data_IF_204727754820
#
_entry.id   IF_204727754820
#
_cell.length_a   1.000
_cell.length_b   1.000
_cell.length_c   1.000
_cell.angle_alpha   90.00
_cell.angle_beta   90.00
_cell.angle_gamma   90.00
#
_symmetry.space_group_name_H-M   'P 1'
#
loop_
_entity.id
_entity.type
_entity.pdbx_description
1 polymer ?
#
# COMPACT_ATOMS: atom_id res chain seq x y z
N UNK A 1 24.02 3.75 -18.20
CA UNK A 1 23.70 2.74 -17.83
C UNK A 1 23.60 3.19 -16.41
N UNK A 2 23.19 3.68 -15.74
CA UNK A 2 22.45 4.24 -14.06
C UNK A 2 22.78 2.43 -13.72
N UNK A 3 23.47 1.75 -12.25
CA UNK A 3 23.33 1.10 -11.72
C UNK A 3 22.70 1.43 -11.08
N UNK A 4 21.26 0.65 -11.15
CA UNK A 4 19.98 0.27 -10.61
C UNK A 4 20.69 -0.59 -9.10
N UNK A 5 20.42 0.91 -7.60
CA UNK A 5 20.31 -0.26 -6.69
C UNK A 5 19.62 -1.00 -6.02
N UNK A 6 20.09 -2.19 -5.74
CA UNK A 6 18.75 -3.13 -5.55
C UNK A 6 18.97 -2.97 -4.14
N UNK A 7 17.45 -2.96 -3.42
CA UNK A 7 17.72 -3.86 -1.95
C UNK A 7 18.24 -5.16 -1.56
N UNK A 8 19.03 -5.18 -0.70
CA UNK A 8 19.78 -6.17 -0.34
C UNK A 8 18.86 -6.76 0.32
N UNK A 9 19.06 -8.51 0.52
CA UNK A 9 17.79 -9.55 1.35
C UNK A 9 18.79 -9.70 2.43
N UNK A 10 18.18 -8.92 3.44
CA UNK A 10 18.69 -8.74 4.79
C UNK A 10 18.55 -9.85 5.53
N UNK A 11 18.96 -10.43 7.03
CA UNK A 11 19.20 -11.10 7.50
C UNK A 11 18.02 -11.34 8.35
N UNK A 12 17.68 -12.82 8.85
CA UNK A 12 16.51 -13.02 9.35
C UNK A 12 15.96 -12.51 10.38
N UNK A 13 16.89 -12.05 11.94
CA UNK A 13 16.41 -10.95 12.51
C UNK A 13 15.81 -9.79 11.82
N UNK A 14 16.60 -9.26 11.24
CA UNK A 14 15.86 -7.98 10.80
C UNK A 14 14.48 -8.04 10.56
N UNK A 15 13.79 -9.10 9.56
CA UNK A 15 12.72 -9.36 9.78
C UNK A 15 11.68 -9.41 10.28
N UNK A 16 12.20 -10.62 11.34
CA UNK A 16 11.47 -10.66 12.88
C UNK A 16 11.13 -9.17 13.48
N UNK A 17 12.26 -8.09 13.80
CA UNK A 17 12.12 -6.88 14.30
C UNK A 17 11.56 -5.98 13.37
N UNK A 18 11.26 -6.15 12.16
CA UNK A 18 10.76 -5.54 11.12
C UNK A 18 8.89 -6.03 11.24
N UNK A 19 8.57 -6.95 11.60
CA UNK A 19 7.29 -7.78 11.54
C UNK A 19 6.80 -6.97 12.84
N UNK A 20 7.46 -6.95 13.57
CA UNK A 20 7.57 -6.69 15.21
C UNK A 20 7.06 -4.90 15.40
N UNK A 21 8.21 -4.30 14.61
CA UNK A 21 7.80 -2.84 14.12
C UNK A 21 6.58 -2.11 13.88
N UNK A 22 6.47 -3.36 12.30
CA UNK A 22 4.81 -2.76 11.63
C UNK A 22 3.49 -2.87 12.42
N UNK A 23 3.40 -4.44 13.39
CA UNK A 23 2.75 -4.57 14.09
C UNK A 23 2.54 -3.26 15.02
N UNK A 24 3.57 -3.16 15.96
CA UNK A 24 3.31 -2.19 17.19
C UNK A 24 3.38 -0.79 16.66
N UNK A 25 3.93 -0.25 15.63
CA UNK A 25 3.21 0.84 15.09
C UNK A 25 2.03 0.70 14.45
N UNK A 26 0.86 0.02 13.95
CA UNK A 26 0.01 -0.25 13.62
C UNK A 26 -1.22 -0.10 15.28
N UNK A 27 -0.49 -0.36 15.89
CA UNK A 27 -1.20 -0.42 17.62
C UNK A 27 -1.34 0.42 18.17
N UNK A 28 0.02 1.12 18.11
CA UNK A 28 0.21 2.89 18.91
C UNK A 28 -0.54 3.88 18.28
N UNK A 29 -0.79 3.68 16.91
CA UNK A 29 -1.35 4.80 16.17
C UNK A 29 -2.76 4.65 16.44
N UNK A 30 -3.28 3.51 16.04
CA UNK A 30 -4.72 3.24 16.79
C UNK A 30 -5.44 3.77 17.94
N UNK A 31 -4.39 3.57 19.00
CA UNK A 31 -4.36 4.44 20.54
C UNK A 31 -4.44 5.88 20.29
N UNK A 32 -3.73 6.34 19.28
CA UNK A 32 -3.56 8.19 19.05
C UNK A 32 -2.41 8.09 19.54
N UNK A 33 -2.01 7.49 19.59
CA UNK A 33 -0.29 7.99 20.07
C UNK A 33 0.18 8.55 18.93
N UNK A 34 0.66 10.12 19.02
CA UNK A 34 1.74 10.14 17.64
C UNK A 34 2.61 9.50 17.22
N UNK A 35 2.62 9.23 16.10
CA UNK A 35 3.61 9.12 14.88
C UNK A 35 5.26 8.93 15.39
N UNK A 36 5.40 10.14 15.67
CA UNK A 36 6.97 10.61 15.82
C UNK A 36 6.92 9.41 17.52
N UNK A 37 6.10 9.95 18.41
CA UNK A 37 6.31 9.57 19.61
C UNK A 37 6.47 7.92 19.37
N UNK A 38 5.29 7.26 19.13
CA UNK A 38 5.80 5.54 18.48
C UNK A 38 7.04 5.39 17.95
N UNK A 39 7.42 5.99 17.14
CA UNK A 39 8.85 5.58 16.04
C UNK A 39 10.23 5.58 17.50
N UNK A 40 9.75 6.29 18.41
CA UNK A 40 10.93 6.54 19.49
C UNK A 40 11.11 5.94 20.51
N UNK A 41 9.52 5.31 20.87
CA UNK A 41 9.45 4.20 22.38
C UNK A 41 9.56 2.87 20.94
N UNK A 42 8.88 2.46 19.83
CA UNK A 42 9.66 1.30 19.67
C UNK A 42 11.18 1.02 19.42
N UNK A 43 11.98 2.11 18.77
CA UNK A 43 13.07 2.27 18.74
C UNK A 43 13.73 1.97 20.38
N UNK A 44 13.37 2.48 21.43
CA UNK A 44 13.88 1.62 22.32
C UNK A 44 13.00 0.11 22.67
N UNK A 45 12.69 -0.71 22.33
CA UNK A 45 11.65 -1.81 22.55
C UNK A 45 12.66 -2.85 21.40
N UNK A 46 13.44 -2.73 20.67
CA UNK A 46 13.91 -3.17 19.31
C UNK A 46 15.06 -3.54 19.96
N UNK A 47 15.30 -5.16 19.51
CA UNK A 47 16.86 -5.69 19.60
C UNK A 47 17.99 -5.14 18.81
N UNK A 48 18.76 -4.42 19.60
CA UNK A 48 19.51 -3.33 19.41
C UNK A 48 20.85 -4.24 18.40
N UNK A 49 20.98 -5.62 18.37
CA UNK A 49 21.82 -6.30 17.97
C UNK A 49 21.45 -5.99 16.10
N UNK A 50 20.15 -5.64 15.99
CA UNK A 50 19.53 -5.50 14.33
C UNK A 50 19.54 -3.71 13.91
N UNK A 51 19.95 -3.14 12.89
CA UNK A 51 20.32 -2.21 12.03
C UNK A 51 18.97 -1.21 11.92
N UNK A 52 17.65 -2.48 12.33
CA UNK A 52 16.09 -1.43 12.81
C UNK A 52 16.14 -0.33 13.44
N UNK A 53 16.90 -0.49 14.45
CA UNK A 53 16.81 0.90 15.73
C UNK A 53 16.67 2.22 14.64
N UNK A 54 18.29 2.18 14.07
CA UNK A 54 18.87 3.31 13.35
C UNK A 54 17.93 3.96 12.50
N UNK A 55 17.22 2.64 11.66
CA UNK A 55 16.49 2.81 10.66
C UNK A 55 15.12 3.78 10.58
N UNK A 56 14.62 3.26 12.60
CA UNK A 56 13.46 3.81 12.83
C UNK A 56 13.83 4.86 13.99
N UNK A 57 14.91 5.53 13.50
CA UNK A 57 15.53 6.58 14.39
C UNK A 57 15.42 7.85 13.18
N UNK A 58 16.39 7.59 12.04
CA UNK A 58 16.17 8.06 10.98
C UNK A 58 14.77 8.56 10.21
N UNK A 59 13.81 7.16 10.12
CA UNK A 59 11.99 7.74 10.04
C UNK A 59 11.59 8.16 10.76
N UNK A 60 12.10 8.65 12.39
CA UNK A 60 10.96 9.87 13.09
C UNK A 60 12.01 10.99 12.87
N UNK A 61 13.14 11.41 12.10
CA UNK A 61 14.08 12.34 12.30
C UNK A 61 13.20 12.77 10.58
N UNK A 62 12.78 12.14 9.22
CA UNK A 62 12.67 12.45 8.21
C UNK A 62 10.88 12.51 8.40
N UNK A 63 9.65 11.85 9.68
CA UNK A 63 8.81 12.37 9.59
C UNK A 63 8.57 14.07 10.18
N UNK A 64 9.64 14.28 10.91
CA UNK A 64 9.63 15.81 11.51
C UNK A 64 10.03 16.71 10.28
N UNK A 65 10.32 16.43 9.18
CA UNK A 65 10.75 17.20 7.85
C UNK A 65 9.93 16.53 6.61
N UNK A 66 9.48 15.77 6.15
CA UNK A 66 8.55 15.72 5.47
C UNK A 66 7.07 15.65 6.04
N UNK A 67 6.55 15.30 6.94
CA UNK A 67 5.56 15.13 7.65
C UNK A 67 4.90 13.11 6.74
N UNK A 68 5.98 12.47 6.43
CA UNK A 68 5.29 11.42 5.72
C UNK A 68 7.22 10.14 5.76
N UNK A 69 6.18 8.85 6.19
CA UNK A 69 7.18 7.61 6.55
C UNK A 69 7.43 7.39 4.84
N UNK A 70 7.11 7.45 4.17
CA UNK A 70 7.49 6.42 2.66
C UNK A 70 8.28 7.32 1.91
N UNK A 71 8.61 8.83 2.54
CA UNK A 71 9.76 9.85 1.76
C UNK A 71 10.91 9.07 2.95
N UNK A 72 11.12 8.72 3.93
CA UNK A 72 12.23 8.21 4.50
C UNK A 72 12.37 6.76 4.17
N UNK A 73 10.82 5.76 4.18
CA UNK A 73 11.61 4.51 3.49
C UNK A 73 12.37 4.31 1.74
N UNK A 74 11.86 5.54 1.69
CA UNK A 74 12.61 5.52 0.15
C UNK A 74 14.32 5.49 0.12
N UNK A 75 14.42 6.62 0.95
CA UNK A 75 15.85 7.08 1.34
C UNK A 75 16.61 5.56 2.35
N UNK A 76 15.94 4.87 2.42
CA UNK A 76 16.65 3.57 3.22
C UNK A 76 16.23 2.50 2.49
N UNK A 77 16.97 2.57 0.99
CA UNK A 77 16.56 1.32 0.00
C UNK A 77 17.47 -0.10 0.92
N UNK A 78 18.88 -0.01 1.74
CA UNK A 78 19.86 -0.11 2.10
C UNK A 78 18.78 -1.45 3.26
N UNK A 79 17.59 -0.63 3.61
CA UNK A 79 16.91 -1.52 4.79
C UNK A 79 15.25 -1.71 4.90
N UNK A 80 14.81 -0.44 3.90
CA UNK A 80 13.06 -1.06 3.27
C UNK A 80 13.20 -1.61 1.91
N UNK A 81 12.57 -2.33 1.46
CA UNK A 81 12.52 -2.85 0.19
C UNK A 81 11.97 -1.55 -1.02
N UNK A 82 12.10 -1.34 -2.14
CA UNK A 82 11.61 -0.12 -2.51
C UNK A 82 9.72 -0.41 -2.89
N UNK A 83 9.58 -1.94 -2.65
CA UNK A 83 7.34 -2.24 -2.02
C UNK A 83 7.52 -2.26 -1.61
N UNK A 84 8.01 -2.22 0.12
CA UNK A 84 7.67 -1.44 0.94
C UNK A 84 7.55 0.16 1.45
N UNK A 85 8.41 0.79 0.99
CA UNK A 85 8.25 2.07 0.83
C UNK A 85 7.56 2.43 -0.09
N UNK A 86 6.91 1.78 -1.34
CA UNK A 86 5.91 2.30 -2.12
C UNK A 86 4.85 2.00 -1.44
N UNK A 87 4.29 0.66 -0.70
CA UNK A 87 3.11 0.21 -0.23
C UNK A 87 2.92 1.44 1.04
N UNK A 88 3.61 2.02 2.27
CA UNK A 88 4.14 3.26 2.69
C UNK A 88 3.44 4.23 1.76
N UNK A 89 4.15 4.51 1.05
CA UNK A 89 3.49 6.03 0.23
C UNK A 89 2.07 6.08 -0.38
N UNK A 90 1.56 4.92 -0.97
CA UNK A 90 -0.23 4.77 -1.07
C UNK A 90 -0.62 4.82 -0.11
N UNK A 91 -0.67 4.47 1.13
CA UNK A 91 -0.77 4.62 1.98
C UNK A 91 -1.40 6.16 2.85
N UNK A 92 0.11 7.00 2.24
CA UNK A 92 -0.03 8.24 2.99
C UNK A 92 -0.67 9.29 1.70
N UNK A 93 -1.06 9.20 0.28
CA UNK A 93 -1.75 9.55 -0.27
C UNK A 93 -3.50 9.98 -0.25
N UNK A 94 -3.88 10.74 -0.37
CA UNK A 94 -4.99 11.46 -0.16
C UNK A 94 -6.13 10.94 -1.25
N UNK A 95 -6.95 10.57 -0.66
CA UNK A 95 -7.80 10.26 -1.71
C UNK A 95 -8.12 8.52 -2.30
N UNK A 96 -7.18 8.03 -1.64
CA UNK A 96 -6.72 6.57 -1.71
C UNK A 96 -7.61 5.65 -1.03
N UNK A 97 -8.57 4.46 -1.51
CA UNK A 97 -9.41 3.81 0.00
C UNK A 97 -8.54 2.64 0.98
N UNK A 98 -6.92 3.11 0.44
CA UNK A 98 -5.88 2.37 0.99
C UNK A 98 -5.58 3.11 2.21
N UNK A 99 -5.69 2.59 3.77
CA UNK A 99 -5.50 3.65 4.88
C UNK A 99 -4.22 3.05 5.37
N UNK A 100 -3.02 3.60 6.07
CA UNK A 100 -1.95 3.46 6.89
C UNK A 100 -2.22 2.22 7.96
N UNK A 101 -2.87 1.90 8.14
CA UNK A 101 -3.54 0.61 9.18
C UNK A 101 -3.42 -0.51 8.13
N UNK A 102 -4.25 -0.26 6.98
CA UNK A 102 -4.21 -1.68 6.15
C UNK A 102 -2.48 -1.64 5.52
N UNK A 103 -1.53 -0.88 5.10
CA UNK A 103 0.26 -0.64 5.19
C UNK A 103 0.60 -1.30 5.67
N UNK A 104 0.81 -0.81 7.24
CA UNK A 104 1.57 -1.73 8.29
C UNK A 104 0.85 -2.71 8.17
N UNK A 105 -0.21 -3.95 8.01
CA UNK A 105 -0.45 -5.02 8.20
C UNK A 105 -0.32 -5.74 7.28
N UNK A 106 0.37 -5.03 5.95
CA UNK A 106 0.44 -5.47 4.66
C UNK A 106 2.43 -6.00 4.69
N UNK A 107 2.67 -5.11 5.24
CA UNK A 107 4.31 -4.70 5.63
C UNK A 107 4.64 -5.91 6.70
N UNK A 108 3.77 -6.16 7.46
CA UNK A 108 3.95 -6.85 9.14
C UNK A 108 4.00 -8.00 8.16
N UNK A 109 3.09 -8.75 7.44
CA UNK A 109 2.87 -9.93 6.36
C UNK A 109 4.22 -10.19 5.97
N UNK A 110 4.45 -9.86 5.16
CA UNK A 110 5.41 -9.66 3.88
C UNK A 110 7.03 -10.00 4.86
N UNK A 111 7.20 -8.63 5.78
CA UNK A 111 8.06 -9.18 6.90
C UNK A 111 7.88 -10.30 7.33
N UNK A 112 6.81 -11.03 7.59
CA UNK A 112 7.01 -12.34 8.99
C UNK A 112 7.42 -13.19 7.73
N UNK A 113 6.60 -13.40 6.43
CA UNK A 113 7.14 -14.45 5.62
C UNK A 113 8.70 -14.55 5.21
N UNK A 114 9.24 -13.10 4.70
CA UNK A 114 10.60 -13.16 4.74
C UNK A 114 11.19 -13.83 5.71
N UNK A 115 11.17 -13.68 7.09
CA UNK A 115 11.40 -13.72 8.55
C UNK A 115 11.56 -15.96 8.24
N UNK A 116 10.62 -16.33 7.91
CA UNK A 116 10.14 -17.77 7.91
C UNK A 116 10.84 -18.60 6.57
N UNK A 117 10.37 -18.84 5.69
CA UNK A 117 10.97 -20.17 4.61
C UNK A 117 10.51 -19.69 2.97
N UNK A 118 10.69 -17.89 2.97
CA UNK A 118 10.14 -17.56 2.10
C UNK A 118 10.95 -17.74 0.29
N UNK A 119 10.10 -18.37 -0.48
CA UNK A 119 10.27 -18.71 -1.81
C UNK A 119 9.89 -17.17 -2.89
N UNK A 120 10.50 -16.93 -3.56
CA UNK A 120 10.30 -16.09 -4.60
C UNK A 120 9.14 -16.04 -5.43
N UNK A 121 8.66 -17.05 -5.57
CA UNK A 121 6.89 -17.38 -5.83
C UNK A 121 6.22 -16.99 -5.26
N UNK A 122 6.04 -17.38 -3.93
CA UNK A 122 5.35 -16.80 -2.70
C UNK A 122 5.11 -15.54 -2.61
N UNK A 123 6.43 -14.87 -2.57
CA UNK A 123 7.05 -13.21 -2.11
C UNK A 123 6.33 -12.69 -3.30
N UNK A 124 6.53 -13.28 -4.93
CA UNK A 124 5.82 -12.26 -5.68
C UNK A 124 4.28 -12.38 -5.88
N UNK A 125 3.30 -13.88 -6.15
CA UNK A 125 2.27 -13.78 -5.77
C UNK A 125 1.90 -12.87 -4.35
N UNK A 126 1.86 -12.92 -3.46
CA UNK A 126 1.84 -11.60 -2.45
C UNK A 126 1.72 -10.69 -2.50
N UNK A 127 3.11 -9.87 -2.85
CA UNK A 127 3.13 -8.72 -3.22
C UNK A 127 2.28 -8.55 -4.36
N UNK A 128 2.41 -9.47 -5.72
CA UNK A 128 1.37 -9.01 -7.12
C UNK A 128 0.22 -8.94 -6.07
N UNK A 129 -0.86 -9.85 -5.03
CA UNK A 129 -1.90 -9.73 -4.40
C UNK A 129 -2.45 -8.52 -3.88
N UNK A 130 -1.18 -8.03 -3.22
CA UNK A 130 -1.71 -6.79 -2.24
C UNK A 130 -1.81 -5.67 -3.45
N UNK A 131 -1.07 -5.37 -4.14
CA UNK A 131 -1.16 -4.93 -5.91
C UNK A 131 -2.58 -4.99 -6.12
N UNK A 132 -3.31 -5.67 -6.77
CA UNK A 132 -4.82 -6.44 -7.15
C UNK A 132 -5.68 -5.97 -5.92
N UNK A 133 -5.46 -6.15 -4.90
CA UNK A 133 -6.76 -6.11 -4.00
C UNK A 133 -6.72 -4.92 -3.19
N UNK A 134 -5.35 -3.89 -3.01
CA UNK A 134 -5.58 -2.67 -2.78
C UNK A 134 -5.82 -1.55 -3.62
N UNK A 135 -5.94 -2.24 -5.24
CA UNK A 135 -5.88 -1.11 -6.27
C UNK A 135 -4.67 -0.15 -6.35
N UNK A 136 -3.48 -0.37 -5.56
CA UNK A 136 -2.25 0.34 -5.89
C UNK A 136 -1.42 0.30 -7.07
N UNK A 137 -2.06 0.22 -8.50
CA UNK A 137 -1.42 0.51 -9.57
C UNK A 137 -0.34 -0.25 -9.79
N UNK A 138 -0.33 -1.38 -11.39
CA UNK A 138 0.28 -2.78 -11.28
C UNK A 138 1.65 -1.98 -11.77
N UNK A 139 2.05 -0.76 -12.43
CA UNK A 139 3.02 -0.56 -13.73
C UNK A 139 3.93 0.13 -12.09
N UNK A 140 3.71 0.95 -11.18
CA UNK A 140 4.88 1.69 -10.69
C UNK A 140 4.92 0.76 -8.75
N UNK A 141 3.90 -0.24 -8.92
CA UNK A 141 4.23 -1.60 -7.99
C UNK A 141 5.24 -2.68 -8.46
N UNK A 142 5.08 -2.96 -9.92
CA UNK A 142 6.04 -4.14 -10.33
C UNK A 142 7.49 -3.46 -10.47
N UNK A 143 7.55 -2.29 -11.11
CA UNK A 143 8.73 -1.95 -10.46
C UNK A 143 9.61 -1.25 -9.10
N UNK A 144 8.68 -1.33 -8.34
CA UNK A 144 9.19 -1.73 -6.98
C UNK A 144 9.54 -3.00 -6.76
N UNK A 145 9.01 -4.20 -6.85
CA UNK A 145 9.02 -5.06 -7.05
C UNK A 145 10.60 -5.72 -7.76
N UNK A 146 10.78 -5.07 -9.50
CA UNK A 146 12.03 -5.71 -9.87
C UNK A 146 13.52 -5.21 -8.95
N UNK A 147 12.89 -4.31 -8.15
CA UNK A 147 14.32 -3.70 -7.40
C UNK A 147 14.95 -4.18 -6.14
N UNK A 148 14.41 -5.60 -6.27
CA UNK A 148 14.61 -6.63 -4.75
C UNK A 148 15.92 -7.20 -5.32
N UNK A 149 16.67 -7.55 -4.60
CA UNK A 149 17.81 -8.67 -5.05
C UNK A 149 17.22 -10.13 -4.36
N UNK A 150 15.81 -10.34 -3.58
CA UNK A 150 14.71 -11.15 -3.50
C UNK A 150 14.73 -12.06 -4.56
N UNK A 151 14.72 -11.24 -5.51
CA UNK A 151 14.38 -11.68 -7.30
C UNK A 151 15.39 -11.77 -7.97
N UNK A 152 16.14 -12.78 -8.49
CA UNK A 152 17.01 -13.10 -9.52
C UNK A 152 16.74 -13.08 -10.84
N UNK A 153 17.86 -12.49 -12.01
CA UNK A 153 17.59 -12.30 -13.22
C UNK A 153 16.55 -12.65 -13.66
N UNK A 154 16.12 -14.23 -13.73
CA UNK A 154 14.90 -14.83 -14.10
C UNK A 154 13.63 -14.65 -13.85
N UNK A 155 13.11 -14.22 -12.68
CA UNK A 155 12.50 -13.30 -11.89
C UNK A 155 12.23 -11.97 -12.08
N UNK A 156 13.29 -11.52 -12.45
CA UNK A 156 13.09 -9.92 -13.37
C UNK A 156 12.45 -9.88 -14.76
N UNK A 157 12.90 -10.72 -15.28
CA UNK A 157 12.13 -10.67 -16.48
C UNK A 157 11.04 -10.97 -16.70
N UNK A 158 10.57 -11.83 -15.86
CA UNK A 158 9.22 -12.58 -15.79
C UNK A 158 8.66 -11.25 -14.90
N UNK A 159 9.14 -10.73 -14.08
CA UNK A 159 8.41 -9.31 -13.61
C UNK A 159 7.84 -8.10 -14.56
N UNK A 160 8.57 -8.05 -15.56
CA UNK A 160 9.03 -6.83 -16.67
C UNK A 160 7.98 -7.91 -17.62
N UNK A 161 7.69 -9.09 -17.94
CA UNK A 161 6.51 -9.78 -18.90
C UNK A 161 5.27 -9.37 -17.99
N UNK A 162 5.03 -9.72 -17.15
CA UNK A 162 3.99 -9.76 -16.28
C UNK A 162 3.85 -8.16 -16.55
N UNK A 163 4.34 -6.82 -16.04
CA UNK A 163 4.42 -5.52 -16.36
C UNK A 163 3.72 -5.16 -17.71
N UNK A 164 4.29 -5.91 -18.83
CA UNK A 164 4.14 -5.17 -20.36
C UNK A 164 2.86 -5.88 -20.35
N UNK A 165 2.51 -6.93 -19.85
CA UNK A 165 1.46 -7.96 -20.59
C UNK A 165 -0.33 -7.48 -19.89
N UNK A 166 0.00 -6.87 -18.30
CA UNK A 166 -1.42 -6.82 -17.45
C UNK A 166 -2.51 -6.37 -18.30
N UNK A 167 -2.70 -5.94 -19.52
CA UNK A 167 -4.06 -5.37 -20.12
C UNK A 167 -4.56 -6.98 -21.14
N UNK A 168 -3.60 -7.49 -21.30
CA UNK A 168 -3.96 -8.12 -22.46
C UNK A 168 -3.93 -9.81 -22.25
N UNK A 169 -3.00 -10.17 -21.11
CA UNK A 169 -3.35 -11.50 -20.72
C UNK A 169 -4.18 -12.16 -19.70
N UNK A 170 -4.22 -12.74 -18.95
CA UNK A 170 -5.05 -13.50 -17.59
C UNK A 170 -3.55 -13.53 -16.73
N UNK A 171 -3.65 -13.02 -15.46
CA UNK A 171 -2.57 -13.51 -14.60
C UNK A 171 -2.43 -14.91 -14.73
N UNK A 172 -4.05 -15.75 -14.15
CA UNK A 172 -3.52 -17.19 -14.21
C UNK A 172 -2.95 -17.95 -15.55
N UNK A 173 -2.21 -17.29 -16.50
CA UNK A 173 -2.19 -17.89 -17.84
C UNK A 173 -0.80 -17.60 -18.09
N UNK A 174 0.00 -16.21 -17.05
CA UNK A 174 1.05 -16.09 -17.09
C UNK A 174 1.93 -16.76 -16.26
N UNK A 175 1.20 -17.32 -14.77
CA UNK A 175 1.66 -18.05 -14.06
C UNK A 175 2.10 -19.90 -14.64
N UNK A 176 1.16 -20.01 -15.29
CA UNK A 176 0.79 -21.75 -16.13
C UNK A 176 2.42 -21.59 -17.02
N UNK A 177 2.09 -20.19 -17.96
CA UNK A 177 2.89 -20.67 -19.17
C UNK A 177 4.27 -20.50 -18.35
N UNK A 178 4.96 -20.07 -17.46
CA UNK A 178 6.21 -20.26 -16.30
C UNK A 178 6.37 -21.04 -15.32
N UNK A 179 5.34 -22.50 -15.73
CA UNK A 179 5.51 -23.51 -14.70
C UNK A 179 5.71 -24.97 -15.01
N UNK A 180 5.97 -25.65 -14.47
CA UNK A 180 7.14 -27.02 -15.10
C UNK A 180 5.59 -27.89 -15.02
N UNK A 181 4.59 -27.07 -15.07
CA UNK A 181 3.26 -27.87 -15.45
C UNK A 181 2.88 -27.47 -17.12
N UNK A 182 3.18 -26.27 -17.71
CA UNK A 182 2.85 -26.02 -19.10
C UNK A 182 4.37 -26.96 -19.97
N UNK A 183 5.28 -27.26 -19.29
CA UNK A 183 6.25 -28.06 -19.84
C UNK A 183 6.21 -28.90 -20.33
N UNK A 184 5.76 -30.05 -18.83
CA UNK A 184 4.74 -31.26 -19.39
C UNK A 184 3.69 -31.34 -19.79
N UNK A 185 2.68 -30.47 -20.05
CA UNK A 185 2.20 -30.74 -20.86
C UNK A 185 2.24 -30.58 -22.99
N UNK A 186 3.12 -29.86 -23.06
CA UNK A 186 3.60 -29.06 -24.27
C UNK A 186 4.48 -30.92 -24.78
N UNK A 187 5.67 -31.23 -23.53
CA UNK A 187 6.01 -32.97 -23.89
C UNK A 187 5.20 -34.00 -24.39
N UNK A 188 4.17 -33.38 -23.12
CA UNK A 188 2.90 -34.98 -23.30
C UNK A 188 2.35 -34.60 -25.23
N UNK A 189 1.82 -33.54 -25.45
CA UNK A 189 1.52 -33.10 -26.72
C UNK A 189 2.48 -33.48 -28.10
N UNK A 190 4.01 -34.12 -27.87
CA UNK A 190 4.95 -34.14 -28.57
C UNK A 190 5.84 -33.16 -29.07
N UNK A 191 5.31 -32.02 -28.49
CA UNK A 191 5.60 -30.48 -28.74
C UNK A 191 7.56 -30.02 -28.17
N UNK A 192 8.53 -30.39 -29.43
CA UNK A 192 9.51 -29.81 -28.73
C UNK A 192 10.47 -28.26 -29.13
N UNK A 193 10.90 -27.64 -28.14
CA UNK A 193 11.40 -26.21 -28.36
C UNK A 193 12.02 -25.59 -27.21
N UNK A 194 12.30 -24.88 -27.04
CA UNK A 194 12.77 -23.66 -26.29
C UNK A 194 11.27 -23.42 -25.24
N UNK A 195 11.18 -24.04 -23.93
CA UNK A 195 10.30 -23.49 -23.51
C UNK A 195 11.11 -22.18 -22.40
N UNK A 196 10.09 -21.24 -21.95
CA UNK A 196 10.29 -20.41 -20.78
C UNK A 196 10.80 -21.80 -19.57
N UNK A 197 11.87 -20.71 -19.26
CA UNK A 197 12.24 -21.12 -17.79
C UNK A 197 11.38 -21.46 -16.95
N UNK A 198 10.96 -22.43 -16.35
CA UNK A 198 9.77 -22.49 -15.06
C UNK A 198 10.26 -21.52 -14.02
N UNK A 199 9.37 -21.01 -13.19
CA UNK A 199 9.69 -19.91 -12.12
C UNK A 199 8.66 -20.69 -11.11
N UNK A 200 7.54 -21.65 -11.25
CA UNK A 200 6.57 -21.73 -10.64
C UNK A 200 6.65 -23.89 -10.89
N UNK A 201 6.40 -24.57 -9.88
CA UNK A 201 5.92 -25.59 -9.69
C UNK A 201 5.08 -26.50 -10.40
N UNK A 202 4.84 -27.68 -10.07
CA UNK A 202 3.72 -28.35 -10.80
C UNK A 202 2.45 -27.89 -10.61
N UNK A 203 2.14 -28.07 -8.81
CA UNK A 203 1.05 -27.86 -8.34
C UNK A 203 0.38 -26.39 -8.49
N UNK A 204 1.89 -25.08 -8.46
CA UNK A 204 1.06 -23.98 -8.52
C UNK A 204 0.55 -23.48 -10.28
N UNK A 205 1.63 -24.24 -11.21
CA UNK A 205 0.88 -24.75 -12.90
C UNK A 205 -0.19 -25.32 -12.98
N UNK A 206 -0.58 -26.14 -12.21
CA UNK A 206 -1.72 -27.21 -11.80
C UNK A 206 -3.17 -26.50 -11.33
N UNK A 207 -2.41 -25.54 -10.47
CA UNK A 207 -3.60 -24.40 -10.22
C UNK A 207 -3.83 -23.38 -10.82
N UNK A 208 -2.74 -22.60 -11.86
CA UNK A 208 -3.02 -21.76 -12.57
C UNK A 208 -3.69 -21.81 -14.11
N UNK A 209 -3.82 -23.43 -14.46
CA UNK A 209 -4.40 -23.93 -15.75
C UNK A 209 -5.93 -24.12 -15.29
N UNK A 210 -6.63 -24.46 -13.99
CA UNK A 210 -7.51 -24.50 -13.39
C UNK A 210 -8.05 -23.29 -13.02
N UNK A 211 -7.45 -22.10 -12.79
CA UNK A 211 -8.51 -20.76 -12.11
C UNK A 211 -8.25 -20.13 -13.96
N UNK A 212 -8.03 -20.53 -15.15
CA UNK A 212 -8.38 -20.06 -16.15
C UNK A 212 -9.41 -20.05 -16.57
N UNK A 213 -10.11 -18.09 -16.80
CA UNK A 213 -11.27 -17.75 -17.03
C UNK A 213 -12.37 -18.06 -15.55
N UNK A 214 -11.79 -17.70 -14.42
CA UNK A 214 -12.70 -17.89 -13.10
C UNK A 214 -12.26 -16.41 -12.34
N UNK A 215 -12.81 -16.39 -11.02
CA UNK A 215 -12.18 -14.78 -10.76
C UNK A 215 -11.19 -15.53 -9.94
N UNK A 216 -9.92 -14.30 -10.07
CA UNK A 216 -8.77 -14.24 -9.85
C UNK A 216 -8.51 -14.49 -8.23
N UNK A 217 -9.39 -14.37 -7.20
CA UNK A 217 -9.73 -14.43 -5.92
C UNK A 217 -9.43 -16.16 -5.24
N UNK A 218 -10.27 -16.98 -6.31
CA UNK A 218 -10.21 -18.44 -6.31
C UNK A 218 -8.09 -18.54 -6.62
N UNK A 219 -8.02 -18.10 -7.54
CA UNK A 219 -6.48 -18.38 -8.12
C UNK A 219 -5.49 -17.94 -6.82
N UNK A 220 -5.85 -16.59 -6.45
CA UNK A 220 -4.86 -16.60 -5.30
C UNK A 220 -5.24 -17.30 -3.72
N UNK A 221 -6.46 -17.66 -3.44
CA UNK A 221 -6.18 -18.20 -2.21
C UNK A 221 -5.65 -20.06 -2.66
N UNK A 222 -6.12 -20.61 -3.66
CA UNK A 222 -5.22 -21.59 -3.79
C UNK A 222 -4.12 -21.40 -3.85
N UNK A 223 -2.92 -20.72 -4.33
CA UNK A 223 -2.23 -20.22 -4.57
C UNK A 223 -1.24 -20.16 -2.83
N UNK A 224 -2.09 -19.19 -2.03
CA UNK A 224 -2.01 -19.11 -0.66
C UNK A 224 -1.42 -20.54 -0.15
N UNK A 225 -2.53 -21.35 0.11
CA UNK A 225 -2.19 -22.68 0.27
C UNK A 225 -1.44 -23.59 0.28
N UNK A 226 -0.73 -23.06 -0.94
CA UNK A 226 0.47 -24.05 -1.69
C UNK A 226 1.85 -23.64 -1.11
N UNK A 227 1.45 -22.25 -1.44
CA UNK A 227 2.72 -21.14 -1.41
C UNK A 227 3.16 -20.46 0.31
N UNK A 228 2.31 -20.92 0.74
CA UNK A 228 2.35 -20.31 2.78
C UNK A 228 2.12 -18.97 2.42
N UNK A 229 2.56 -18.18 1.95
CA UNK A 229 2.14 -16.52 1.76
C UNK A 229 0.91 -15.85 2.95
N UNK A 230 1.12 -15.00 3.70
CA UNK A 230 0.26 -14.40 4.97
C UNK A 230 -1.41 -13.94 3.48
N UNK A 231 -2.06 -14.06 4.72
CA UNK A 231 -3.45 -13.58 3.77
C UNK A 231 -3.31 -12.11 3.49
N UNK A 232 -3.82 -11.60 2.48
CA UNK A 232 -3.83 -10.21 2.43
C UNK A 232 -4.48 -9.72 3.01
N UNK A 233 -4.59 -8.82 4.03
CA UNK A 233 -5.68 -7.75 4.47
C UNK A 233 -7.15 -7.32 3.38
N UNK A 234 -7.93 -8.04 3.89
CA UNK A 234 -9.40 -7.06 2.66
C UNK A 234 -9.38 -5.62 3.41
N UNK A 235 -9.32 -4.50 2.00
CA UNK A 235 -9.88 -3.56 2.51
C UNK A 235 -11.23 -3.46 3.09
N UNK A 236 -11.25 -2.80 4.69
CA UNK A 236 -12.62 -2.92 4.89
C UNK A 236 -13.13 -1.55 4.51
N UNK A 237 -14.26 -1.30 3.72
CA UNK A 237 -15.18 -0.26 3.75
C UNK A 237 -15.03 0.46 4.92
N UNK A 238 -15.14 1.70 5.10
CA UNK A 238 -15.58 2.18 6.17
C UNK A 238 -17.16 1.97 5.96
N UNK A 239 -17.72 1.44 7.42
CA UNK A 239 -19.07 1.45 8.10
C UNK A 239 -19.54 2.38 7.73
N UNK A 240 -20.89 2.75 7.09
CA UNK A 240 -21.61 3.94 7.26
C UNK A 240 -21.29 4.79 8.18
N UNK A 241 -21.43 3.69 9.52
CA UNK A 241 -21.34 4.38 11.05
C UNK A 241 -20.34 5.85 11.46
N UNK A 242 -19.38 5.63 10.36
CA UNK A 242 -18.22 6.50 10.75
C UNK A 242 -18.51 7.98 10.55
N UNK A 243 -19.30 7.81 8.90
CA UNK A 243 -19.82 8.89 7.93
C UNK A 243 -20.25 9.28 9.21
N UNK A 244 -21.56 8.29 10.22
CA UNK A 244 -22.75 9.32 10.66
C UNK A 244 -22.27 9.91 12.02
N UNK A 245 -20.86 9.69 12.43
CA UNK A 245 -20.47 9.85 13.62
C UNK A 245 -19.70 11.14 13.43
N UNK A 246 -19.31 11.22 12.35
CA UNK A 246 -18.54 12.34 12.16
C UNK A 246 -19.60 14.00 11.53
N UNK A 247 -20.56 13.46 10.86
CA UNK A 247 -22.04 14.10 10.41
C UNK A 247 -22.15 14.42 11.90
N UNK A 248 -22.90 13.56 12.61
CA UNK A 248 -23.08 14.26 13.99
C UNK A 248 -22.08 15.17 14.99
N UNK A 249 -20.53 15.03 15.14
CA UNK A 249 -19.74 15.91 15.40
C UNK A 249 -19.92 17.02 14.81
N UNK A 250 -20.09 17.00 13.16
CA UNK A 250 -20.20 18.38 12.53
C UNK A 250 -21.27 18.98 13.19
N UNK A 251 -22.58 18.62 13.52
CA UNK A 251 -23.71 18.57 13.68
C UNK A 251 -23.88 19.86 15.07
N UNK A 252 -22.77 18.66 15.79
CA UNK A 252 -23.01 19.11 17.65
C UNK A 252 -22.27 20.55 17.65
N UNK A 253 -21.06 20.39 17.03
CA UNK A 253 -19.85 22.04 16.94
C UNK A 253 -21.20 23.21 16.13
N UNK A 254 -21.55 22.78 15.52
CA UNK A 254 -22.92 24.07 14.70
C UNK A 254 -23.81 24.05 15.44
N UNK A 255 -24.32 23.43 16.29
CA UNK A 255 -25.59 23.19 18.07
C UNK A 255 -24.84 24.23 18.83
N UNK A 256 -23.20 23.88 18.75
CA UNK A 256 -22.62 24.45 19.93
C UNK A 256 -22.43 26.13 19.87
N UNK A 257 -22.13 26.15 18.72
CA UNK A 257 -22.11 27.67 18.36
C UNK A 257 -23.09 28.19 18.43
N UNK A 258 -24.20 27.99 17.75
CA UNK A 258 -25.75 28.54 17.76
C UNK A 258 -25.91 28.56 19.26
N UNK A 259 -25.77 27.71 20.01
CA UNK A 259 -26.03 27.82 21.67
C UNK A 259 -25.39 28.85 21.86
N UNK A 260 -24.09 29.38 21.68
CA UNK A 260 -23.42 30.74 22.36
C UNK A 260 -23.97 31.54 21.59
N UNK A 261 -24.58 32.00 20.63
CA UNK A 261 -24.45 32.88 19.74
C UNK A 261 -26.08 33.18 20.60
N UNK A 262 -27.03 32.32 21.26
CA UNK A 262 -28.45 32.43 21.63
C UNK A 262 -27.96 32.86 23.12
N UNK A 263 -26.93 32.26 23.89
CA UNK A 263 -26.71 32.84 25.10
C UNK A 263 -26.17 34.43 24.90
N UNK A 264 -25.24 34.76 24.20
CA UNK A 264 -24.94 35.96 23.76
C UNK A 264 -25.59 37.38 23.89
N UNK A 265 -26.94 36.05 22.95
CA UNK A 265 -28.05 37.54 22.77
C UNK A 265 -28.59 37.39 24.44
N UNK A 266 -29.14 36.59 24.97
CA UNK A 266 -29.95 36.64 26.09
C UNK A 266 -29.45 37.42 27.35
N UNK A 267 -27.49 37.57 27.26
CA UNK A 267 -26.56 38.45 27.97
C UNK A 267 -26.56 39.99 27.62
N UNK A 268 -26.61 40.29 26.46
CA UNK A 268 -27.33 41.42 25.94
C UNK A 268 -26.14 41.88 25.45
N UNK A 269 -25.06 40.73 24.74
CA UNK A 269 -23.80 41.14 24.83
C UNK A 269 -23.36 40.70 23.27
N UNK A 270 -23.94 41.45 22.40
CA UNK A 270 -23.91 40.83 20.85
C UNK A 270 -23.04 41.91 20.12
N UNK A 271 -21.57 41.63 20.37
CA UNK A 271 -20.98 42.21 19.82
C UNK A 271 -20.40 41.55 17.99
N UNK A 272 -21.72 41.70 16.84
CA UNK A 272 -22.17 41.12 16.11
C UNK A 272 -20.90 41.27 14.91
N UNK A 273 -20.29 40.52 13.74
CA UNK A 273 -20.17 40.62 12.58
C UNK A 273 -19.06 41.74 12.59
N UNK A 274 -17.36 41.09 12.68
CA UNK A 274 -16.35 41.14 12.28
C UNK A 274 -15.27 39.72 11.68
N UNK A 275 -15.71 38.69 11.94
CA UNK A 275 -15.20 37.42 11.64
C UNK A 275 -15.79 36.33 10.83
N UNK A 276 -16.71 36.82 10.15
CA UNK A 276 -16.97 35.90 9.37
C UNK A 276 -16.97 36.74 7.79
N UNK A 277 -15.88 37.20 6.72
CA UNK A 277 -15.62 37.20 5.84
C UNK A 277 -17.25 37.15 4.67
N UNK A 278 -17.48 38.66 4.17
CA UNK A 278 -18.48 38.54 3.43
C UNK A 278 -18.33 38.01 2.29
N UNK A 279 -19.50 36.55 2.38
CA UNK A 279 -19.37 35.93 0.96
C UNK A 279 -19.79 37.00 -0.42
N UNK A 280 -18.78 36.73 -1.21
CA UNK A 280 -19.15 37.33 -2.16
C UNK A 280 -20.85 36.55 -2.67
N UNK A 281 -21.22 37.74 -2.93
CA UNK A 281 -22.92 37.82 -2.94
C UNK A 281 -22.81 37.63 -5.07
N UNK A 282 -23.28 36.61 -5.53
CA UNK A 282 -23.25 36.42 -6.59
C UNK A 282 -24.18 37.40 -7.72
N UNK A 283 -23.86 38.01 -7.22
CA UNK A 283 -24.20 39.42 -8.19
C UNK A 283 -23.51 40.26 -8.96
N UNK A 284 -22.06 39.83 -8.34
CA UNK A 284 -20.80 39.95 -8.95
C UNK A 284 -20.46 38.88 -10.34
N UNK A 285 -21.34 37.93 -10.02
CA UNK A 285 -21.07 37.12 -11.55
C UNK A 285 -22.15 37.14 -12.52
N UNK A 286 -22.68 38.59 -12.62
CA UNK A 286 -23.91 38.80 -13.62
C UNK A 286 -23.59 40.23 -14.05
N UNK A 287 -22.52 41.01 -13.44
CA UNK A 287 -22.03 41.53 -14.33
C UNK A 287 -20.68 41.66 -15.52
N UNK A 288 -19.73 40.43 -14.95
CA UNK A 288 -19.30 39.97 -16.12
C UNK A 288 -19.65 39.96 -17.52
N UNK A 289 -21.19 38.82 -17.38
CA UNK A 289 -21.75 38.66 -18.72
C UNK A 289 -22.53 40.03 -19.29
N UNK A 290 -22.99 40.97 -18.65
CA UNK A 290 -23.25 42.03 -19.19
C UNK A 290 -22.33 43.04 -20.29
N UNK A 291 -20.98 42.98 -20.02
CA UNK A 291 -19.81 43.09 -20.28
C UNK A 291 -19.29 42.67 -21.77
N UNK A 292 -19.63 41.08 -21.95
CA UNK A 292 -19.26 40.96 -23.37
C UNK A 292 -20.37 40.74 -24.48
N UNK A 293 -21.35 41.80 -23.92
CA UNK A 293 -22.37 41.84 -25.25
C UNK A 293 -22.63 43.75 -25.71
N UNK A 294 -21.29 44.30 -25.04
CA UNK A 294 -20.77 45.66 -25.56
C UNK A 294 -19.43 46.18 -26.22
N UNK A 295 -18.99 44.80 -26.54
CA UNK A 295 -17.91 44.69 -27.60
C UNK A 295 -18.43 44.30 -29.17
N UNK A 296 -18.59 45.11 -29.50
CA UNK A 296 -19.05 45.48 -30.81
C UNK A 296 -18.26 46.84 -31.48
#
# INVERSE_FOLDING_TARGET
>A
MSSTLLAPVLEREEYIEQAYFFRTLAERLREGVPAQMALLQIRDELLTTTRLPWAVEFLATELKHSGQLGSGMKRLIHYFTPFQAFVMTKAEEEGVRFSLDHALKVLEGEARYRSENPTPAGLFVYEFEVLARCQLGYQNGLDCMEQDSFFDEDWRQFIETVRRSMSEVEFADLIYLYSEQYIQDQQRAGREGPFPRPLFGLKEGRIAKASHGRDPLYLFAALQRQLGYPEVPRLRLPTEQRGVLQMLEHKVRELELRLRLLEGEVRGQVEVIQALGKPETAESSLEWLKRLDNEE
#
